data_IF_600010673875
#
_entry.id   IF_600010673875
#
_cell.length_a   1.000
_cell.length_b   1.000
_cell.length_c   1.000
_cell.angle_alpha   90.00
_cell.angle_beta   90.00
_cell.angle_gamma   90.00
#
_symmetry.space_group_name_H-M   'P 1'
#
loop_
_entity.id
_entity.type
_entity.pdbx_description
1 polymer ?
#
# COMPACT_ATOMS: atom_id res chain seq x y z
N UNK A 1 -1.15 25.81 10.67
CA UNK A 1 0.67 25.15 10.09
C UNK A 1 0.10 23.12 11.19
N UNK A 2 0.05 22.79 9.99
CA UNK A 2 -0.76 21.35 10.17
C UNK A 2 1.27 20.82 10.68
N UNK A 3 1.06 20.19 11.68
CA UNK A 3 2.30 19.47 12.42
C UNK A 3 2.26 18.12 11.71
N UNK A 4 3.56 17.96 10.96
CA UNK A 4 3.72 16.75 10.07
C UNK A 4 3.18 15.79 10.81
N UNK A 5 2.29 14.44 10.38
CA UNK A 5 2.09 13.40 11.20
C UNK A 5 3.02 12.37 11.66
N UNK A 6 4.22 12.48 10.66
CA UNK A 6 5.62 11.62 10.96
C UNK A 6 6.53 12.89 11.35
N UNK A 7 7.87 12.27 11.80
CA UNK A 7 9.14 12.94 11.94
C UNK A 7 9.94 13.10 10.66
N UNK A 8 10.59 14.38 10.60
CA UNK A 8 11.52 14.46 9.57
C UNK A 8 12.70 13.61 9.87
N UNK A 9 13.56 13.28 9.42
CA UNK A 9 14.84 12.39 9.35
C UNK A 9 15.94 13.98 9.55
N UNK A 10 16.84 13.77 10.01
CA UNK A 10 18.11 14.96 9.72
C UNK A 10 18.85 14.94 8.91
N UNK A 11 19.24 13.88 8.46
CA UNK A 11 19.71 13.26 7.33
C UNK A 11 19.64 11.72 6.42
N UNK A 12 20.33 11.75 5.60
CA UNK A 12 20.16 10.61 4.39
C UNK A 12 20.69 9.31 5.63
N UNK A 13 21.75 9.09 6.05
CA UNK A 13 22.32 8.45 6.54
C UNK A 13 21.04 7.98 7.80
N UNK A 14 20.62 8.81 8.57
CA UNK A 14 19.55 8.35 9.42
C UNK A 14 18.01 8.58 8.81
N UNK A 15 18.28 8.54 7.71
CA UNK A 15 16.81 7.93 7.05
C UNK A 15 16.70 6.57 6.22
N UNK A 16 18.23 6.52 5.88
CA UNK A 16 18.00 5.49 4.92
C UNK A 16 18.68 3.82 5.43
N UNK A 17 19.57 3.97 6.72
CA UNK A 17 20.34 3.32 7.95
C UNK A 17 19.81 2.91 9.35
N UNK A 18 18.91 4.44 9.55
CA UNK A 18 18.22 4.51 11.20
C UNK A 18 17.20 3.84 11.09
N UNK A 19 16.85 4.10 12.75
CA UNK A 19 15.65 3.40 13.29
C UNK A 19 14.23 4.69 13.25
N UNK A 20 14.49 6.24 12.44
CA UNK A 20 12.92 6.74 12.36
C UNK A 20 12.50 6.08 11.06
N UNK A 21 11.36 6.19 11.35
CA UNK A 21 10.01 6.37 10.92
C UNK A 21 9.84 7.37 10.24
N UNK A 22 10.31 7.81 9.02
CA UNK A 22 9.93 9.15 8.66
C UNK A 22 10.11 8.81 7.00
N UNK A 23 8.86 8.71 6.69
CA UNK A 23 8.34 8.62 5.31
C UNK A 23 8.57 9.63 4.70
N UNK A 24 9.12 9.57 3.23
CA UNK A 24 8.73 10.35 2.34
C UNK A 24 8.07 10.59 1.12
N UNK A 25 7.19 11.40 1.27
CA UNK A 25 6.05 11.63 0.72
C UNK A 25 6.49 12.76 -0.67
N UNK A 26 6.26 12.14 -1.96
CA UNK A 26 6.18 13.04 -3.04
C UNK A 26 5.55 14.10 -2.69
N UNK A 27 5.86 15.33 -4.14
CA UNK A 27 5.49 16.70 -4.63
C UNK A 27 3.82 16.82 -4.27
N UNK A 28 2.97 15.55 -4.20
CA UNK A 28 1.55 15.68 -4.23
C UNK A 28 1.26 15.18 -2.68
N UNK A 29 2.27 14.74 -2.19
CA UNK A 29 2.34 14.74 -0.54
C UNK A 29 1.39 13.08 -0.57
N UNK A 30 2.23 11.53 -1.38
CA UNK A 30 1.69 10.72 -1.63
C UNK A 30 3.09 9.61 -1.18
N UNK A 31 2.65 8.66 -1.04
CA UNK A 31 3.56 7.41 -1.08
C UNK A 31 3.06 6.16 -1.39
N UNK A 32 3.93 5.49 -2.40
CA UNK A 32 3.30 4.05 -2.80
C UNK A 32 3.66 2.56 -2.27
N UNK A 33 2.09 2.47 -2.60
CA UNK A 33 1.95 1.51 -1.55
C UNK A 33 1.55 -0.04 -2.40
N UNK A 34 2.01 -1.22 -2.10
CA UNK A 34 2.47 -2.20 -2.94
C UNK A 34 1.53 -3.31 -1.46
N UNK A 35 0.87 -3.86 -1.65
CA UNK A 35 -0.19 -4.87 -1.08
C UNK A 35 0.50 -5.83 -1.26
N UNK A 36 1.13 -7.08 -0.86
CA UNK A 36 1.51 -8.52 -1.08
C UNK A 36 0.51 -9.20 -0.33
N UNK A 37 0.15 -10.69 -0.71
CA UNK A 37 -0.37 -11.90 0.59
C UNK A 37 1.17 -11.85 1.26
N UNK A 38 0.61 -12.30 2.69
CA UNK A 38 1.37 -12.64 3.95
C UNK A 38 2.50 -13.69 3.09
N UNK A 39 1.18 -14.90 3.01
CA UNK A 39 1.53 -15.90 2.93
C UNK A 39 1.92 -16.80 1.65
N UNK A 40 1.30 -16.54 0.64
CA UNK A 40 2.11 -16.78 -0.79
C UNK A 40 3.15 -15.63 -1.58
N UNK A 41 3.35 -14.75 -1.30
CA UNK A 41 4.33 -13.78 -1.21
C UNK A 41 3.57 -13.09 -3.05
N UNK A 42 2.55 -13.04 -3.45
CA UNK A 42 2.08 -12.61 -4.33
C UNK A 42 1.63 -11.31 -4.32
N UNK A 43 1.86 -10.43 -5.04
CA UNK A 43 1.50 -8.57 -5.38
C UNK A 43 0.11 -8.73 -5.86
N UNK A 44 -0.78 -7.99 -4.77
CA UNK A 44 -2.36 -7.93 -5.15
C UNK A 44 -2.48 -6.69 -5.72
N UNK A 45 -2.28 -5.27 -5.09
CA UNK A 45 -2.20 -4.42 -5.63
C UNK A 45 -1.16 -3.10 -5.05
N UNK A 46 -1.25 -1.70 -6.07
CA UNK A 46 -0.53 -0.99 -5.96
C UNK A 46 -1.72 -0.18 -5.74
N UNK A 47 -1.39 0.94 -5.05
CA UNK A 47 -1.98 2.07 -4.35
C UNK A 47 -1.39 2.95 -3.77
N UNK A 48 -1.57 4.49 -3.50
CA UNK A 48 -1.25 5.49 -2.95
C UNK A 48 -1.90 5.95 -1.25
N UNK A 49 -0.85 5.76 -0.48
CA UNK A 49 -1.24 6.45 0.82
C UNK A 49 -0.73 8.24 0.85
N UNK A 50 -1.36 8.89 1.15
CA UNK A 50 -1.52 10.35 2.24
C UNK A 50 -0.39 9.80 3.64
N UNK A 51 -0.40 10.91 4.37
CA UNK A 51 0.20 10.93 5.54
C UNK A 51 -0.64 10.22 6.60
N UNK A 52 -2.07 10.73 6.53
CA UNK A 52 -3.28 10.27 7.54
C UNK A 52 -3.78 8.50 6.91
N UNK A 53 -3.32 8.05 5.78
CA UNK A 53 -3.92 6.72 4.84
C UNK A 53 -2.71 5.78 5.80
N UNK A 54 -1.48 6.35 5.78
CA UNK A 54 -0.12 5.21 6.00
C UNK A 54 -0.56 5.75 7.71
N UNK A 55 -0.89 6.50 8.45
CA UNK A 55 -1.03 6.49 9.94
C UNK A 55 -2.20 5.49 10.20
N UNK A 56 -3.77 5.70 9.90
CA UNK A 56 -4.02 4.73 10.00
C UNK A 56 -4.42 3.62 9.72
N UNK A 57 -3.37 2.71 9.14
CA UNK A 57 -2.60 2.01 8.64
C UNK A 57 -2.37 0.90 9.61
N UNK A 58 -0.96 1.82 10.23
CA UNK A 58 0.07 1.48 11.06
C UNK A 58 -1.19 1.49 12.66
N UNK A 59 -2.32 2.35 12.88
CA UNK A 59 -2.63 2.35 13.71
C UNK A 59 -3.97 1.24 14.60
N UNK A 60 -4.78 1.11 12.98
CA UNK A 60 -5.35 -0.15 12.80
C UNK A 60 -4.95 -1.32 12.76
N UNK A 61 -4.31 -1.51 12.16
CA UNK A 61 -3.61 -2.99 11.30
C UNK A 61 -4.77 -3.13 10.36
N UNK A 62 -5.74 -2.47 9.64
CA UNK A 62 -6.04 -2.51 7.88
C UNK A 62 -5.81 -1.61 6.84
N UNK A 63 -5.37 -2.27 5.69
CA UNK A 63 -4.94 -1.20 4.99
C UNK A 63 -5.65 -0.16 5.13
N UNK A 64 -5.36 1.10 4.55
CA UNK A 64 -6.12 2.87 4.15
C UNK A 64 -5.22 3.02 3.01
N UNK A 65 -6.12 3.54 2.14
CA UNK A 65 -5.38 4.08 1.19
C UNK A 65 -5.71 5.99 0.67
N UNK A 66 -5.44 6.24 -0.37
CA UNK A 66 -5.71 7.52 -0.77
C UNK A 66 -6.16 7.74 -2.22
N UNK A 67 -7.38 7.57 -2.07
CA UNK A 67 -8.16 7.29 -3.58
C UNK A 67 -7.47 9.06 -4.43
N UNK A 68 -6.15 9.31 -5.45
CA UNK A 68 -6.00 10.29 -6.21
C UNK A 68 -6.97 10.94 -6.83
N UNK A 69 -8.11 10.68 -7.25
CA UNK A 69 -9.07 10.14 -8.48
C UNK A 69 -9.57 10.95 -7.74
N UNK A 70 -10.65 10.76 -6.79
CA UNK A 70 -11.40 10.71 -5.56
C UNK A 70 -10.85 12.17 -4.17
N UNK A 71 -9.83 12.20 -4.37
CA UNK A 71 -9.07 12.98 -2.86
C UNK A 71 -9.23 12.62 -1.70
N UNK A 72 -9.80 11.41 -1.67
CA UNK A 72 -10.20 10.91 -0.46
C UNK A 72 -9.62 9.83 -0.02
N UNK A 73 -9.38 9.63 1.56
CA UNK A 73 -8.84 8.19 1.77
C UNK A 73 -9.97 6.97 1.62
N UNK A 74 -9.61 5.95 1.87
CA UNK A 74 -10.96 4.68 2.03
C UNK A 74 -10.06 3.56 2.97
N UNK A 75 -10.60 2.93 2.96
CA UNK A 75 -10.09 1.81 3.83
C UNK A 75 -10.89 0.82 3.04
N UNK A 76 -9.73 -0.69 2.87
CA UNK A 76 -9.88 -1.45 1.72
C UNK A 76 -10.67 -2.86 2.03
N UNK A 77 -11.99 -2.91 1.43
CA UNK A 77 -12.54 -3.53 2.06
C UNK A 77 -14.03 -3.26 2.57
N UNK A 78 -14.12 -1.91 2.93
CA UNK A 78 -15.25 -1.24 3.74
C UNK A 78 -16.62 -1.47 2.98
N UNK A 79 -16.92 -1.79 1.69
CA UNK A 79 -17.77 -2.15 0.88
C UNK A 79 -17.62 -3.37 0.46
N UNK A 80 -16.82 -4.05 0.15
CA UNK A 80 -17.27 -5.30 -0.43
C UNK A 80 -16.54 -6.12 1.10
N UNK A 81 -16.38 -6.26 1.77
CA UNK A 81 -15.91 -7.04 3.24
C UNK A 81 -14.50 -7.71 2.66
N UNK A 82 -13.76 -7.09 1.31
CA UNK A 82 -12.02 -7.95 1.11
C UNK A 82 -11.30 -7.18 1.91
N UNK A 83 -11.93 -6.88 3.26
CA UNK A 83 -10.26 -5.92 4.14
C UNK A 83 -8.87 -6.91 4.06
N UNK A 84 -8.02 -5.80 4.14
CA UNK A 84 -6.58 -6.18 4.31
C UNK A 84 -6.14 -6.10 5.37
N UNK A 85 -5.98 -6.89 6.49
CA UNK A 85 -5.35 -7.12 8.08
C UNK A 85 -4.06 -6.81 7.49
N UNK A 86 -2.94 -6.30 7.71
CA UNK A 86 -1.73 -6.17 8.15
C UNK A 86 -1.32 -7.13 9.37
N UNK A 87 -0.14 -8.07 8.11
CA UNK A 87 0.77 -8.93 9.31
C UNK A 87 1.73 -7.81 9.53
N UNK A 88 2.67 -7.48 8.45
CA UNK A 88 3.93 -6.90 8.56
C UNK A 88 3.75 -5.72 7.45
N UNK A 89 4.19 -4.38 7.93
CA UNK A 89 4.97 -3.33 6.87
C UNK A 89 6.38 -2.84 7.36
N UNK A 90 6.56 -3.12 5.57
CA UNK A 90 8.03 -2.44 5.17
C UNK A 90 7.93 -1.45 4.53
N UNK A 91 9.17 -0.46 5.11
CA UNK A 91 9.40 1.10 4.19
C UNK A 91 10.50 0.21 2.95
N UNK A 92 10.74 0.88 1.84
CA UNK A 92 12.00 0.95 1.33
C UNK A 92 13.12 1.74 1.52
N UNK A 93 14.59 1.89 1.24
CA UNK A 93 15.66 2.14 1.68
C UNK A 93 15.74 3.49 2.17
N UNK A 94 15.11 4.58 1.69
CA UNK A 94 14.65 6.12 1.78
C UNK A 94 13.42 6.40 1.94
N UNK A 95 12.65 5.27 2.11
CA UNK A 95 11.36 5.37 2.98
C UNK A 95 10.15 5.78 1.96
N UNK A 96 10.58 6.09 0.49
CA UNK A 96 9.65 6.80 -0.03
C UNK A 96 7.97 5.82 -1.34
N UNK A 97 8.42 4.42 -0.55
CA UNK A 97 7.51 3.18 -0.63
C UNK A 97 7.23 2.13 0.55
N UNK A 98 6.26 1.84 0.99
CA UNK A 98 5.16 0.64 1.71
C UNK A 98 5.48 -0.74 0.88
N UNK A 99 5.79 -1.17 1.73
CA UNK A 99 5.53 -2.45 1.38
C UNK A 99 4.39 -3.43 2.22
N UNK A 100 3.50 -3.87 2.50
CA UNK A 100 2.07 -4.23 3.08
C UNK A 100 1.92 -5.59 3.01
N UNK A 101 2.69 -6.69 3.65
CA UNK A 101 2.90 -7.59 3.58
C UNK A 101 0.77 -8.27 4.51
N UNK A 102 -0.09 -8.46 3.82
CA UNK A 102 -1.50 -8.72 4.02
C UNK A 102 -2.22 -9.95 3.83
N UNK A 103 -3.19 -10.45 5.12
CA UNK A 103 -4.33 -11.40 4.87
C UNK A 103 -5.62 -10.64 4.11
N UNK A 104 -5.71 -10.90 3.02
CA UNK A 104 -6.84 -10.41 2.44
C UNK A 104 -8.31 -11.74 2.89
N UNK A 105 -9.62 -10.59 3.50
CA UNK A 105 -10.22 -11.08 3.95
C UNK A 105 -11.43 -11.57 2.66
N UNK A 106 -12.55 -12.08 3.08
CA UNK A 106 -13.80 -12.18 2.37
C UNK A 106 -13.46 -13.27 1.27
N UNK A 107 -13.24 -13.06 -0.18
CA UNK A 107 -13.36 -13.83 -0.91
C UNK A 107 -11.59 -14.10 -1.64
N UNK A 108 -11.12 -13.80 -0.43
CA UNK A 108 -9.45 -13.40 -1.06
C UNK A 108 -8.95 -12.28 -1.93
N UNK A 109 -9.88 -11.96 -2.82
CA UNK A 109 -9.57 -11.20 -3.71
C UNK A 109 -9.25 -9.11 -3.26
N UNK A 110 -8.59 -8.67 -4.29
CA UNK A 110 -7.82 -7.48 -3.98
C UNK A 110 -8.60 -6.56 -5.12
N UNK A 111 -9.52 -7.08 -6.10
CA UNK A 111 -9.49 -6.30 -7.58
C UNK A 111 -11.17 -6.30 -7.75
N UNK A 112 -11.80 -5.21 -7.46
CA UNK A 112 -12.75 -5.29 -8.11
C UNK A 112 -13.67 -5.95 -9.40
N UNK A 113 -12.95 -6.20 -9.96
CA UNK A 113 -13.36 -7.52 -11.55
C UNK A 113 -13.34 -8.86 -11.08
N UNK A 114 -13.03 -9.17 -9.61
CA UNK A 114 -13.35 -9.95 -9.16
C UNK A 114 -12.15 -11.00 -9.31
N UNK A 115 -11.06 -10.54 -9.28
CA UNK A 115 -9.53 -10.90 -9.29
C UNK A 115 -8.90 -10.92 -8.22
N UNK A 116 -7.77 -12.06 -7.66
CA UNK A 116 -7.19 -11.98 -6.37
C UNK A 116 -6.37 -11.07 -6.98
N UNK A 117 -5.60 -10.67 -7.55
CA UNK A 117 -4.83 -9.89 -7.93
C UNK A 117 -5.60 -8.84 -9.15
N UNK A 118 -4.79 -7.28 -8.87
CA UNK A 118 -4.81 -6.02 -9.86
C UNK A 118 -4.40 -6.64 -11.14
N UNK A 119 -3.23 -7.47 -10.56
CA UNK A 119 -2.37 -8.05 -11.79
C UNK A 119 -2.56 -9.33 -12.36
N UNK A 120 -3.80 -9.51 -12.63
CA UNK A 120 -4.54 -10.69 -13.09
C UNK A 120 -3.88 -10.74 -14.64
N UNK A 121 -3.18 -10.23 -15.31
CA UNK A 121 -3.08 -10.05 -17.23
C UNK A 121 -1.21 -9.86 -17.03
N UNK A 122 -1.01 -10.74 -17.96
CA UNK A 122 0.27 -10.62 -18.63
C UNK A 122 0.43 -10.05 -19.87
N UNK A 123 1.50 -9.54 -20.43
CA UNK A 123 1.98 -9.24 -21.63
C UNK A 123 2.57 -10.34 -22.42
N UNK A 124 2.06 -10.37 -23.36
CA UNK A 124 2.11 -11.85 -24.37
C UNK A 124 2.22 -11.12 -26.06
N UNK A 125 3.02 -10.89 -26.40
CA UNK A 125 3.45 -10.31 -28.07
C UNK A 125 2.29 -9.30 -28.30
N UNK A 126 2.44 -8.64 -27.32
CA UNK A 126 2.01 -6.93 -27.22
C UNK A 126 0.49 -7.08 -27.18
N UNK A 127 0.06 -7.82 -26.59
CA UNK A 127 -1.42 -8.58 -26.34
C UNK A 127 -1.03 -8.84 -24.32
N UNK A 128 -2.80 -7.92 -24.04
CA UNK A 128 -2.50 -8.47 -22.31
C UNK A 128 -3.37 -9.85 -22.93
N UNK A 129 -2.75 -10.86 -22.19
CA UNK A 129 -3.77 -12.15 -21.20
C UNK A 129 -4.00 -12.16 -20.30
N UNK A 130 -5.08 -12.93 -19.64
CA UNK A 130 -5.20 -13.39 -18.35
C UNK A 130 -4.22 -14.46 -18.07
N UNK A 131 -3.89 -14.13 -16.67
CA UNK A 131 -2.77 -15.00 -16.41
C UNK A 131 -3.86 -16.94 -16.23
N UNK A 132 -2.79 -17.64 -15.95
CA UNK A 132 -3.26 -18.78 -15.51
C UNK A 132 -3.12 -19.40 -14.00
N UNK A 133 -2.87 -18.55 -12.82
CA UNK A 133 -2.86 -18.38 -11.75
C UNK A 133 -3.15 -18.23 -10.64
#
# INVERSE_FOLDING_TARGET
MTSSIFPTAPDTESLECGAILAPRFDASGLIAAIAQHADTGEVLMLAWMNPEALKLTLDTGEAHYFSRSRNALWKKGETSGQVQTIVEVRLDCDQDAVLLKVRPQGDGGACHVGFRSCFYRLVVDGKLVERAD
#
